data_IF_017485478502
#
_entry.id   IF_017485478502
#
_cell.length_a   1.000
_cell.length_b   1.000
_cell.length_c   1.000
_cell.angle_alpha   90.00
_cell.angle_beta   90.00
_cell.angle_gamma   90.00
#
_symmetry.space_group_name_H-M   'P 1'
#
loop_
_entity.id
_entity.type
_entity.pdbx_description
1 polymer ?
#
# COMPACT_ATOMS: atom_id res chain seq x y z
N UNK A 1 -7.78 13.73 -15.71
CA UNK A 1 -7.10 15.08 -15.51
C UNK A 1 -5.83 14.89 -15.20
N UNK A 2 -5.59 13.98 -13.61
CA UNK A 2 -4.30 13.60 -13.49
C UNK A 2 -3.53 12.20 -13.90
N UNK A 3 -3.47 11.99 -15.04
CA UNK A 3 -3.65 10.42 -15.48
C UNK A 3 -2.01 10.41 -15.67
N UNK A 4 -0.76 9.31 -15.21
CA UNK A 4 0.39 9.62 -15.81
C UNK A 4 0.59 10.84 -15.06
N UNK A 5 0.10 12.01 -14.75
CA UNK A 5 0.94 13.57 -14.04
C UNK A 5 2.29 13.39 -13.37
N UNK A 6 2.36 12.42 -12.20
CA UNK A 6 3.64 12.61 -11.63
C UNK A 6 4.53 11.37 -11.50
N UNK A 7 6.04 11.87 -11.54
CA UNK A 7 6.76 10.66 -12.13
C UNK A 7 6.58 9.46 -10.63
N UNK A 8 6.38 10.27 -9.48
CA UNK A 8 6.11 9.12 -8.48
C UNK A 8 5.36 9.73 -7.44
N UNK A 9 4.56 8.17 -6.83
CA UNK A 9 3.44 8.51 -5.78
C UNK A 9 3.90 8.00 -4.91
N UNK A 10 3.71 8.56 -3.39
CA UNK A 10 4.08 7.78 -2.29
C UNK A 10 3.16 7.90 -1.66
N UNK A 11 2.56 6.69 -0.57
CA UNK A 11 1.44 6.55 0.24
C UNK A 11 1.81 5.84 1.29
N UNK A 12 1.06 5.90 2.59
CA UNK A 12 0.97 4.97 3.51
C UNK A 12 -0.74 4.95 3.07
N UNK A 13 -1.51 4.25 2.93
CA UNK A 13 -3.03 3.86 2.93
C UNK A 13 -3.51 3.03 3.77
N UNK A 14 -4.78 3.66 4.20
CA UNK A 14 -5.40 2.99 5.45
C UNK A 14 -5.22 1.62 4.85
N UNK A 15 -4.79 0.58 6.06
CA UNK A 15 -4.68 -0.72 5.67
C UNK A 15 -5.90 -1.68 5.43
N UNK A 16 -7.69 -1.02 5.43
CA UNK A 16 -8.56 -2.11 5.09
C UNK A 16 -8.96 -2.35 6.41
N UNK A 17 -8.98 -1.92 7.50
CA UNK A 17 -9.60 -3.04 8.79
C UNK A 17 -11.11 -2.17 9.16
N UNK A 18 -12.34 -3.65 9.07
CA UNK A 18 -12.81 -3.54 9.49
C UNK A 18 -14.33 -3.20 8.48
N UNK A 19 -14.90 -1.67 8.78
CA UNK A 19 -15.60 -1.04 7.31
C UNK A 19 -15.35 -0.56 6.09
N UNK A 20 -13.83 -1.05 6.26
CA UNK A 20 -12.98 -0.50 5.09
C UNK A 20 -12.73 -1.37 3.96
N UNK A 21 -12.67 -2.43 4.11
CA UNK A 21 -12.18 -3.81 3.31
C UNK A 21 -12.20 -3.15 1.68
N UNK A 22 -10.47 -3.31 1.53
CA UNK A 22 -10.14 -3.06 0.50
C UNK A 22 -9.80 -1.37 -0.34
N UNK A 23 -9.71 -0.49 0.74
CA UNK A 23 -9.71 0.32 0.62
C UNK A 23 -8.08 0.90 -0.13
N UNK A 24 -7.36 0.06 0.26
CA UNK A 24 -5.79 -0.07 0.50
C UNK A 24 -5.90 -0.14 -1.16
N UNK A 25 -6.82 -1.12 -1.84
CA UNK A 25 -6.45 -1.48 -3.22
C UNK A 25 -7.06 -0.46 -4.31
N UNK A 26 -8.00 0.38 -3.67
CA UNK A 26 -8.31 1.52 -4.24
C UNK A 26 -7.71 2.41 -4.23
N UNK A 27 -6.44 3.22 -3.04
CA UNK A 27 -5.82 3.91 -3.73
C UNK A 27 -4.63 3.06 -4.14
N UNK A 28 -3.91 1.74 -4.03
CA UNK A 28 -3.00 1.46 -5.61
C UNK A 28 -3.47 1.82 -6.96
N UNK A 29 -4.90 1.61 -7.07
CA UNK A 29 -5.37 1.53 -8.46
C UNK A 29 -5.44 3.34 -9.08
N UNK A 30 -5.48 3.99 -7.93
CA UNK A 30 -5.23 5.58 -8.34
C UNK A 30 -4.09 5.63 -8.50
N UNK A 31 -3.44 5.50 -7.96
CA UNK A 31 -1.62 5.52 -7.69
C UNK A 31 -1.03 5.04 -9.06
N UNK A 32 -1.57 4.14 -9.19
CA UNK A 32 -0.81 3.77 -10.63
C UNK A 32 -1.52 4.33 -11.54
N UNK A 33 -2.47 4.69 -12.20
CA UNK A 33 -2.97 5.71 -12.77
C UNK A 33 -2.43 7.08 -12.84
N UNK A 34 -1.91 7.35 -11.60
CA UNK A 34 -1.46 8.95 -11.81
C UNK A 34 0.16 9.34 -11.54
N UNK A 35 0.70 7.80 -11.38
CA UNK A 35 2.39 7.77 -11.71
C UNK A 35 2.48 7.72 -12.86
N UNK A 36 3.89 7.88 -13.65
CA UNK A 36 4.27 7.69 -14.58
C UNK A 36 5.01 6.60 -14.66
N UNK A 37 6.40 6.46 -13.40
CA UNK A 37 7.20 5.88 -13.52
C UNK A 37 6.88 4.33 -12.38
N UNK A 38 6.68 5.41 -10.77
CA UNK A 38 6.86 4.56 -9.64
C UNK A 38 5.73 4.74 -8.72
N UNK A 39 4.99 3.97 -8.34
CA UNK A 39 4.60 3.84 -6.59
C UNK A 39 5.18 3.35 -5.41
N UNK A 40 5.34 4.26 -4.29
CA UNK A 40 6.00 3.65 -3.09
C UNK A 40 4.44 3.58 -2.33
N UNK A 41 4.12 2.46 -1.64
CA UNK A 41 3.43 2.49 -0.81
C UNK A 41 3.43 1.15 0.41
N UNK A 42 3.10 1.45 1.50
CA UNK A 42 3.25 0.38 2.56
C UNK A 42 1.79 -0.46 2.73
N UNK A 43 2.05 -1.64 2.61
CA UNK A 43 0.70 -2.84 2.76
C UNK A 43 0.92 -3.96 4.18
N UNK A 44 0.26 -4.12 4.56
CA UNK A 44 0.49 -5.44 6.04
C UNK A 44 1.00 -6.48 5.08
N UNK A 45 1.63 -7.06 5.53
CA UNK A 45 2.72 -8.37 5.24
C UNK A 45 1.36 -9.48 5.09
N UNK A 46 0.77 -10.02 5.37
CA UNK A 46 -0.16 -10.82 5.88
C UNK A 46 -1.23 -10.81 4.07
N UNK A 47 -1.18 -9.71 3.52
CA UNK A 47 -1.24 -9.10 2.55
C UNK A 47 -0.92 -9.37 1.43
N UNK A 48 0.63 -9.45 1.50
CA UNK A 48 1.52 -8.95 -0.01
C UNK A 48 0.96 -10.12 -1.23
N UNK A 49 0.33 -11.31 -1.48
CA UNK A 49 0.30 -12.06 -2.16
C UNK A 49 -0.87 -11.26 -3.13
N UNK A 50 -2.06 -10.62 -2.40
CA UNK A 50 -2.39 -10.11 -3.05
C UNK A 50 -2.81 -8.99 -3.73
N UNK A 51 -1.92 -8.10 -2.59
CA UNK A 51 -1.66 -6.20 -3.51
C UNK A 51 -0.51 -7.08 -4.70
N UNK A 52 0.29 -8.09 -4.27
CA UNK A 52 1.65 -7.86 -5.58
C UNK A 52 0.42 -8.35 -6.94
N UNK A 53 -0.57 -9.75 -6.22
CA UNK A 53 -1.34 -9.93 -7.60
C UNK A 53 -2.21 -8.60 -7.88
N UNK A 54 -2.59 -8.09 -7.23
CA UNK A 54 -3.43 -6.78 -8.03
C UNK A 54 -2.76 -5.58 -9.00
N UNK A 55 -1.45 -5.29 -8.28
CA UNK A 55 -0.76 -4.30 -8.99
C UNK A 55 -0.72 -5.00 -10.46
N UNK A 56 -0.24 -6.41 -10.65
CA UNK A 56 -0.12 -7.27 -11.65
C UNK A 56 -1.34 -6.81 -12.60
N UNK A 57 -2.46 -7.50 -12.30
CA UNK A 57 -4.01 -6.99 -13.26
C UNK A 57 -3.53 -5.56 -13.28
N UNK A 58 -3.54 -4.73 -12.69
CA UNK A 58 -3.31 -3.21 -12.89
C UNK A 58 -2.54 -2.50 -13.50
N UNK A 59 -1.37 -3.65 -14.36
CA UNK A 59 0.23 -3.31 -15.31
C UNK A 59 0.80 -3.06 -14.78
N UNK A 60 1.17 -3.17 -13.14
CA UNK A 60 2.39 -2.38 -12.41
C UNK A 60 3.39 -3.55 -11.99
N UNK A 61 4.30 -3.62 -11.56
CA UNK A 61 5.02 -4.54 -10.74
C UNK A 61 5.58 -4.38 -9.52
N UNK A 62 5.27 -5.13 -8.71
CA UNK A 62 5.78 -4.88 -7.48
C UNK A 62 6.52 -5.31 -6.64
N UNK A 63 7.84 -5.13 -6.55
CA UNK A 63 9.10 -5.24 -5.52
C UNK A 63 8.66 -4.85 -4.07
N UNK A 64 8.81 -5.89 -2.69
CA UNK A 64 9.04 -5.85 -1.47
C UNK A 64 10.26 -5.10 -1.52
N UNK A 65 10.51 -4.26 -0.68
CA UNK A 65 11.80 -3.33 -0.65
C UNK A 65 12.23 -3.29 1.06
N UNK A 66 11.65 -3.43 1.67
CA UNK A 66 11.54 -3.51 3.34
C UNK A 66 10.28 -4.14 4.00
N UNK A 67 11.02 -4.90 4.90
CA UNK A 67 9.48 -5.19 5.70
C UNK A 67 9.72 -4.48 6.99
N UNK A 68 8.72 -3.95 7.55
CA UNK A 68 9.05 -2.88 8.65
C UNK A 68 7.99 -3.74 9.66
N UNK A 69 8.34 -3.27 11.12
CA UNK A 69 7.47 -3.76 12.54
C UNK A 69 7.72 -2.65 13.27
N UNK A 70 6.13 -1.69 13.50
CA UNK A 70 5.55 -0.86 14.11
C UNK A 70 4.55 -1.36 15.23
N UNK A 71 5.56 -0.61 16.31
CA UNK A 71 4.79 -1.07 17.56
C UNK A 71 4.08 0.09 17.80
N UNK A 72 2.50 -0.18 17.48
CA UNK A 72 1.80 1.17 17.46
C UNK A 72 1.13 0.96 19.07
N UNK A 73 1.39 2.42 19.92
CA UNK A 73 1.24 2.34 21.20
C UNK A 73 -0.28 2.78 20.97
N UNK A 74 -0.79 2.71 22.30
CA UNK A 74 -2.06 2.37 22.89
C UNK A 74 -2.96 4.15 22.14
N UNK A 75 -3.15 4.52 20.78
CA UNK A 75 -3.53 6.20 21.04
C UNK A 75 -4.82 6.01 21.14
N UNK A 76 -5.85 5.01 21.28
CA UNK A 76 -7.08 5.14 21.39
C UNK A 76 -7.92 4.34 22.18
N UNK A 77 -8.74 5.13 23.22
CA UNK A 77 -9.50 4.56 24.07
C UNK A 77 -10.37 3.53 24.12
N UNK A 78 -10.99 2.62 23.24
CA UNK A 78 -11.12 1.25 22.64
C UNK A 78 -10.76 0.44 22.09
N UNK A 79 -9.20 0.57 22.24
CA UNK A 79 -8.40 -0.72 21.87
C UNK A 79 -7.96 -1.42 23.32
N UNK A 80 -8.32 -2.58 23.38
CA UNK A 80 -8.24 -3.95 24.09
C UNK A 80 -6.48 -4.68 24.36
N UNK A 81 -5.78 -4.12 24.08
CA UNK A 81 -4.20 -4.29 23.51
C UNK A 81 -3.49 -2.69 23.84
N UNK A 82 -2.31 -3.18 24.80
CA UNK A 82 -1.86 -2.20 25.27
C UNK A 82 -0.25 -1.84 24.08
N UNK A 83 -0.09 -2.71 22.68
CA UNK A 83 0.53 -2.17 21.68
C UNK A 83 0.07 -3.30 20.63
N UNK A 84 -0.15 -2.87 19.26
CA UNK A 84 -0.12 -4.16 18.31
C UNK A 84 1.02 -3.72 17.83
N UNK A 85 1.52 -5.08 17.34
CA UNK A 85 2.60 -5.24 16.70
C UNK A 85 2.07 -5.20 14.81
N UNK A 86 2.34 -4.21 14.12
CA UNK A 86 2.05 -4.53 12.85
C UNK A 86 3.19 -4.34 11.62
N UNK A 87 2.95 -5.96 11.00
CA UNK A 87 4.48 -6.04 10.05
C UNK A 87 3.64 -5.54 8.82
N UNK A 88 4.34 -4.88 8.54
CA UNK A 88 4.18 -4.09 6.94
C UNK A 88 5.48 -4.24 6.09
N UNK A 89 5.09 -4.21 4.50
CA UNK A 89 5.86 -4.10 3.64
C UNK A 89 6.21 -2.92 3.15
N UNK A 90 7.07 -1.91 2.82
CA UNK A 90 7.27 -1.05 2.45
C UNK A 90 7.77 -1.87 0.60
N UNK A 91 6.92 -1.10 -0.55
CA UNK A 91 6.86 -2.13 -1.86
C UNK A 91 6.86 -1.03 -2.81
N UNK A 92 7.62 -1.32 -3.59
CA UNK A 92 7.74 -0.43 -5.24
C UNK A 92 7.07 -1.33 -6.26
N UNK A 93 6.24 -0.60 -7.03
CA UNK A 93 5.30 -0.74 -8.07
C UNK A 93 6.41 0.07 -9.10
N UNK A 94 6.49 -0.32 -10.24
CA UNK A 94 7.31 -0.04 -11.03
C UNK A 94 5.82 0.00 -12.46
N UNK A 95 5.69 0.99 -12.99
CA UNK A 95 4.89 1.61 -13.82
C UNK A 95 5.42 1.36 -14.96
N UNK A 96 5.27 0.11 -16.04
CA UNK A 96 6.18 0.49 -17.34
C UNK A 96 5.71 0.86 -18.05
N UNK A 97 6.16 1.96 -18.82
CA UNK A 97 5.79 3.11 -19.97
C UNK A 97 6.50 2.12 -20.97
N UNK A 98 5.87 1.52 -22.21
CA UNK A 98 6.81 1.07 -22.95
C UNK A 98 8.19 0.66 -23.31
#
# INVERSE_FOLDING_TARGET
RFEKLFDTVIMNPPFGTKKNAGIDMKFLEIATKLASKTVYSLHKTSTRAHVLKKAQQLGAQGTVVAELRYDLPQVYKFHKKASVDIQVDFIRFSIDCD
#
